data_IF_674671931517
#
_entry.id   IF_674671931517
#
_cell.length_a   1.000
_cell.length_b   1.000
_cell.length_c   1.000
_cell.angle_alpha   90.00
_cell.angle_beta   90.00
_cell.angle_gamma   90.00
#
_symmetry.space_group_name_H-M   'P 1'
#
loop_
_entity.id
_entity.type
_entity.pdbx_description
1 polymer ?
#
# COMPACT_ATOMS: atom_id res chain seq x y z
N UNK A 1 30.54 37.21 -12.18
CA UNK A 1 30.24 36.12 -11.28
C UNK A 1 29.15 35.01 -11.89
N UNK A 2 29.82 33.62 -12.15
CA UNK A 2 29.36 32.54 -12.42
C UNK A 2 29.21 31.64 -11.63
N UNK A 3 28.18 30.80 -11.39
CA UNK A 3 28.57 29.65 -10.89
C UNK A 3 28.74 28.17 -11.35
N UNK A 4 29.76 27.61 -10.91
CA UNK A 4 29.27 26.15 -11.49
C UNK A 4 30.58 24.95 -10.98
N UNK A 5 30.25 24.08 -10.94
CA UNK A 5 30.74 22.74 -10.59
C UNK A 5 31.32 22.07 -9.15
N UNK A 6 30.16 21.47 -8.94
CA UNK A 6 30.59 20.73 -7.80
C UNK A 6 30.59 19.17 -8.18
N UNK A 7 31.36 18.26 -8.46
CA UNK A 7 31.89 16.95 -9.27
C UNK A 7 31.32 16.44 -7.85
N UNK A 8 31.21 15.25 -7.51
CA UNK A 8 30.98 14.07 -6.73
C UNK A 8 31.50 12.91 -7.62
N UNK A 9 32.74 12.26 -6.12
CA UNK A 9 33.40 11.28 -6.41
C UNK A 9 32.11 10.11 -5.91
N UNK A 10 32.39 9.14 -6.65
CA UNK A 10 31.27 7.73 -6.33
C UNK A 10 32.97 6.63 -5.62
N UNK A 11 32.88 6.75 -4.66
CA UNK A 11 33.70 5.48 -4.13
C UNK A 11 33.24 4.01 -3.92
N UNK A 12 33.54 2.87 -4.65
CA UNK A 12 33.30 1.41 -4.94
C UNK A 12 34.14 1.11 -3.50
N UNK A 13 33.55 0.34 -2.95
CA UNK A 13 34.43 -0.68 -1.82
C UNK A 13 33.36 -1.70 -1.04
N UNK A 14 34.02 -2.56 -0.39
CA UNK A 14 33.80 -3.64 0.46
C UNK A 14 32.38 -4.62 0.29
N UNK A 15 32.79 -6.11 -0.22
CA UNK A 15 32.27 -7.32 0.11
C UNK A 15 33.49 -8.00 0.77
N UNK A 16 33.32 -8.52 1.87
CA UNK A 16 34.25 -9.15 2.84
C UNK A 16 33.77 -10.24 3.30
N UNK A 17 33.77 -11.23 3.09
CA UNK A 17 33.79 -12.54 4.09
C UNK A 17 32.27 -13.18 4.74
N UNK A 18 32.23 -14.30 4.68
CA UNK A 18 32.26 -15.69 4.64
C UNK A 18 31.40 -16.69 5.15
N UNK A 19 32.22 -17.89 5.46
CA UNK A 19 31.70 -18.80 5.82
C UNK A 19 30.45 -19.78 6.07
N UNK A 20 30.19 -20.69 5.82
CA UNK A 20 29.62 -22.03 5.78
C UNK A 20 29.76 -22.30 7.23
N UNK A 21 28.40 -22.95 7.93
CA UNK A 21 28.06 -24.85 7.44
C UNK A 21 26.76 -24.92 7.40
N UNK A 22 26.50 -26.06 6.79
CA UNK A 22 25.20 -27.05 7.55
C UNK A 22 25.48 -27.57 8.38
N UNK A 23 24.37 -28.77 9.48
CA UNK A 23 24.48 -30.13 9.72
C UNK A 23 22.92 -30.26 10.17
N UNK A 24 22.24 -31.30 9.72
CA UNK A 24 21.16 -32.94 9.93
C UNK A 24 20.95 -32.69 11.25
N UNK A 25 19.70 -33.47 11.04
CA UNK A 25 18.86 -34.60 11.62
C UNK A 25 18.82 -34.47 13.40
N UNK A 26 17.64 -34.90 13.74
CA UNK A 26 17.00 -35.91 13.79
C UNK A 26 15.67 -35.97 14.57
N UNK A 27 14.61 -37.37 14.57
CA UNK A 27 13.52 -37.44 14.86
C UNK A 27 13.39 -37.99 16.15
N UNK A 28 12.39 -37.93 16.55
CA UNK A 28 11.82 -38.78 17.38
C UNK A 28 10.36 -38.80 18.03
N UNK A 29 9.51 -39.68 17.83
CA UNK A 29 8.00 -39.56 18.12
C UNK A 29 7.96 -40.10 19.80
N UNK A 30 6.52 -39.66 20.39
CA UNK A 30 6.20 -40.07 21.28
C UNK A 30 4.74 -40.55 21.52
N UNK A 31 3.91 -41.66 21.51
CA UNK A 31 3.38 -42.05 21.82
C UNK A 31 1.71 -41.59 21.91
N UNK A 32 0.53 -41.77 21.43
CA UNK A 32 -1.15 -42.11 21.53
C UNK A 32 -1.34 -42.40 22.71
N UNK A 33 -1.79 -41.68 23.67
CA UNK A 33 -2.68 -42.68 24.58
C UNK A 33 -3.75 -41.66 25.07
N UNK A 34 -5.40 -42.50 25.32
CA UNK A 34 -6.66 -42.83 26.36
C UNK A 34 -7.26 -41.47 25.86
N UNK A 35 -8.19 -41.37 24.85
CA UNK A 35 -9.43 -40.93 25.89
C UNK A 35 -10.04 -40.35 27.24
N UNK A 36 -9.83 -39.46 27.75
CA UNK A 36 -10.93 -39.09 28.45
C UNK A 36 -11.10 -37.04 28.95
N UNK A 37 -11.94 -36.54 28.10
CA UNK A 37 -12.47 -35.57 28.54
C UNK A 37 -13.59 -35.09 27.36
N UNK A 38 -14.71 -35.88 27.60
CA UNK A 38 -16.00 -34.99 26.79
C UNK A 38 -15.99 -33.89 27.42
N UNK A 39 -15.65 -33.14 27.05
CA UNK A 39 -16.17 -31.41 27.52
C UNK A 39 -17.31 -30.84 25.84
N UNK A 40 -18.51 -31.16 26.23
CA UNK A 40 -19.69 -30.75 25.90
C UNK A 40 -19.31 -29.23 25.73
N UNK A 41 -18.36 -28.53 24.93
CA UNK A 41 -18.43 -27.40 23.85
C UNK A 41 -19.45 -27.28 23.07
N UNK A 42 -20.97 -26.87 23.79
CA UNK A 42 -21.96 -26.07 23.70
C UNK A 42 -21.43 -25.80 22.13
N UNK A 43 -22.16 -26.08 21.05
CA UNK A 43 -21.95 -24.95 20.10
C UNK A 43 -22.60 -24.00 19.70
N UNK A 44 -22.44 -22.90 20.61
CA UNK A 44 -22.96 -21.05 20.48
C UNK A 44 -23.06 -20.63 19.03
N UNK A 45 -24.22 -21.26 18.69
CA UNK A 45 -24.92 -20.45 17.19
C UNK A 45 -24.42 -19.24 17.59
N UNK A 46 -23.36 -18.48 16.73
CA UNK A 46 -23.16 -17.24 16.93
C UNK A 46 -23.61 -16.78 15.82
N UNK A 47 -24.62 -16.52 15.29
CA UNK A 47 -24.75 -15.49 14.07
C UNK A 47 -24.24 -14.03 13.70
N UNK A 48 -23.06 -14.08 14.02
CA UNK A 48 -22.22 -12.63 13.39
C UNK A 48 -22.01 -13.11 12.03
N UNK A 49 -22.77 -13.06 11.07
CA UNK A 49 -22.22 -12.48 9.97
C UNK A 49 -21.37 -11.19 10.30
N UNK A 50 -20.27 -11.01 10.24
CA UNK A 50 -19.51 -9.72 10.38
C UNK A 50 -18.79 -9.62 8.96
N UNK A 51 -19.48 -9.12 8.17
CA UNK A 51 -18.65 -9.15 6.68
C UNK A 51 -18.40 -7.80 6.95
N UNK A 52 -17.43 -7.76 7.75
CA UNK A 52 -16.38 -6.85 7.39
C UNK A 52 -15.46 -7.33 6.66
N UNK A 53 -15.05 -7.10 5.28
CA UNK A 53 -14.12 -6.98 4.92
C UNK A 53 -12.92 -7.05 5.27
N UNK A 54 -12.31 -8.47 5.68
CA UNK A 54 -11.30 -8.28 5.62
C UNK A 54 -10.66 -7.89 4.73
N UNK A 55 -9.45 -6.89 4.79
CA UNK A 55 -8.90 -6.46 3.76
C UNK A 55 -7.96 -7.92 3.10
N UNK A 56 -8.38 -7.65 1.92
CA UNK A 56 -8.74 -9.24 1.15
C UNK A 56 -7.00 -8.69 0.94
N UNK A 57 -6.14 -9.40 1.04
CA UNK A 57 -4.40 -9.46 0.41
C UNK A 57 -4.88 -10.41 -0.87
N UNK A 58 -6.12 -9.81 -1.76
CA UNK A 58 -5.98 -10.05 -3.16
C UNK A 58 -4.90 -8.56 -3.29
N UNK A 59 -3.78 -8.71 -4.20
CA UNK A 59 -3.56 -10.08 -4.88
C UNK A 59 -1.91 -9.17 -5.12
N UNK A 60 -1.06 -9.58 -6.49
CA UNK A 60 0.29 -9.07 -6.89
C UNK A 60 -0.17 -8.13 -8.09
N UNK A 61 -1.12 -7.48 -7.05
CA UNK A 61 -1.76 -5.82 -8.02
C UNK A 61 -0.45 -5.10 -8.34
N UNK A 62 -0.20 -5.27 -9.64
CA UNK A 62 1.13 -4.87 -9.73
C UNK A 62 0.60 -3.17 -10.07
N UNK A 63 1.37 -2.40 -9.15
CA UNK A 63 0.80 -0.91 -9.24
C UNK A 63 1.90 0.00 -10.25
N UNK A 64 2.65 -0.36 -9.68
CA UNK A 64 3.61 -0.73 -10.75
C UNK A 64 3.59 -0.18 -12.66
N UNK A 65 3.03 -1.31 -13.15
CA UNK A 65 2.33 -1.34 -14.09
C UNK A 65 1.26 -0.54 -14.50
N UNK A 66 0.27 -0.22 -13.52
CA UNK A 66 -0.66 0.50 -13.84
C UNK A 66 -0.40 1.61 -14.07
N UNK A 67 0.61 2.33 -12.66
CA UNK A 67 1.38 3.41 -12.45
C UNK A 67 1.84 4.14 -13.63
N UNK A 68 2.72 3.11 -15.01
CA UNK A 68 3.23 3.40 -16.25
C UNK A 68 2.10 2.97 -17.35
N UNK A 69 1.09 2.52 -17.21
CA UNK A 69 0.32 2.92 -18.06
C UNK A 69 -0.87 3.55 -17.99
N UNK A 70 -0.48 4.99 -17.06
CA UNK A 70 -1.51 6.03 -17.12
C UNK A 70 -0.23 7.18 -17.40
N UNK A 71 0.38 7.21 -18.03
CA UNK A 71 1.36 8.53 -18.35
C UNK A 71 1.03 9.87 -18.48
N UNK A 72 -0.28 9.57 -19.33
CA UNK A 72 -0.54 11.63 -19.52
C UNK A 72 -1.43 12.21 -18.50
N UNK A 73 -1.19 11.82 -17.40
CA UNK A 73 -2.07 12.49 -16.21
C UNK A 73 -1.52 13.01 -15.24
N UNK A 74 -0.24 12.71 -14.98
CA UNK A 74 0.54 13.17 -13.90
C UNK A 74 0.41 14.47 -12.88
N UNK A 75 -0.23 14.50 -12.07
CA UNK A 75 -0.51 15.66 -11.15
C UNK A 75 0.09 15.54 -9.77
N UNK A 76 0.49 16.66 -8.89
CA UNK A 76 1.09 16.57 -7.78
C UNK A 76 1.02 17.47 -6.80
N UNK A 77 0.72 17.13 -6.15
CA UNK A 77 0.17 18.64 -4.74
C UNK A 77 1.09 18.18 -3.64
N UNK A 78 0.64 18.87 -2.50
CA UNK A 78 0.60 18.74 -1.21
C UNK A 78 -0.42 19.11 -0.56
N UNK A 79 -0.32 17.94 0.90
CA UNK A 79 -1.63 18.47 1.60
C UNK A 79 -1.35 17.97 2.97
N UNK A 80 -1.57 19.43 3.48
CA UNK A 80 -0.87 20.16 4.93
C UNK A 80 -2.02 19.25 6.45
N UNK A 81 -2.08 18.33 6.12
CA UNK A 81 -2.07 16.80 6.77
C UNK A 81 -1.93 15.66 6.47
N UNK A 82 -1.59 14.59 7.54
CA UNK A 82 -1.47 13.38 7.71
C UNK A 82 -2.18 12.51 6.02
N UNK A 83 -1.14 10.94 6.04
CA UNK A 83 -1.27 10.47 5.30
C UNK A 83 -3.01 9.61 5.31
N UNK A 84 -3.18 9.57 6.03
CA UNK A 84 -4.10 8.49 6.73
C UNK A 84 -5.94 9.57 6.62
N UNK A 85 -5.68 11.48 7.43
CA UNK A 85 -6.35 12.22 7.01
C UNK A 85 -6.47 12.34 5.42
N UNK A 86 -5.79 12.53 4.41
CA UNK A 86 -5.97 12.38 2.64
C UNK A 86 -6.79 11.00 2.49
N UNK A 87 -6.50 9.89 3.16
CA UNK A 87 -7.52 8.34 2.62
C UNK A 87 -8.85 8.64 3.46
N UNK A 88 -8.91 9.06 4.27
CA UNK A 88 -9.95 9.20 5.08
C UNK A 88 -10.81 10.17 4.07
N UNK A 89 -10.11 11.08 3.73
CA UNK A 89 -10.61 12.05 2.71
C UNK A 89 -11.93 11.75 1.37
N UNK A 90 -10.17 10.95 0.79
CA UNK A 90 -10.37 10.45 -1.13
C UNK A 90 -11.85 9.28 -0.66
N UNK A 91 -11.70 8.38 1.06
CA UNK A 91 -13.55 7.69 1.11
C UNK A 91 -14.14 8.32 0.53
N UNK A 92 -14.24 9.34 0.82
CA UNK A 92 -15.47 10.64 0.86
C UNK A 92 -16.01 10.43 -0.93
N UNK A 93 -15.14 9.33 -1.75
CA UNK A 93 -15.44 9.58 -3.09
C UNK A 93 -16.82 8.82 -3.48
N UNK A 94 -17.85 9.45 -3.86
CA UNK A 94 -19.32 8.88 -4.30
C UNK A 94 -19.09 7.79 -5.22
N UNK A 95 -19.45 6.58 -4.96
CA UNK A 95 -19.34 5.81 -6.76
C UNK A 95 -18.40 5.46 -6.87
N UNK A 96 -17.19 5.78 -6.29
CA UNK A 96 -15.66 4.76 -6.50
C UNK A 96 -15.39 3.70 -5.25
N UNK A 97 -14.46 2.61 -6.07
CA UNK A 97 -13.88 1.87 -4.77
C UNK A 97 -12.42 2.09 -4.56
N UNK A 98 -11.91 2.34 -3.46
CA UNK A 98 -10.56 2.88 -3.04
C UNK A 98 -10.02 1.26 -2.45
N UNK A 99 -8.78 1.19 -3.07
CA UNK A 99 -8.01 0.04 -2.65
C UNK A 99 -6.34 0.89 -2.58
N UNK A 100 -5.84 0.17 -0.79
CA UNK A 100 -4.47 0.70 -0.56
C UNK A 100 -3.47 -0.16 -0.73
N UNK A 101 -2.62 0.39 -1.08
CA UNK A 101 -1.09 -0.95 -1.00
C UNK A 101 -0.70 -0.28 0.01
N UNK A 102 0.86 -1.25 0.20
CA UNK A 102 1.48 -0.81 1.62
C UNK A 102 2.57 -0.08 1.18
N UNK A 103 3.16 0.72 2.05
CA UNK A 103 4.11 1.60 1.87
C UNK A 103 5.85 1.15 1.55
N UNK A 104 5.43 -0.44 2.07
CA UNK A 104 7.14 -0.99 1.92
C UNK A 104 6.96 -2.11 0.32
N UNK A 105 6.00 -2.01 -0.56
CA UNK A 105 6.25 -2.54 -1.65
C UNK A 105 6.93 -1.73 -2.76
N UNK A 106 7.59 -2.55 -3.66
CA UNK A 106 7.99 -2.33 -4.92
C UNK A 106 7.13 -1.78 -5.98
N UNK A 107 7.15 -0.99 -6.35
CA UNK A 107 8.45 -0.20 -6.57
C UNK A 107 8.74 1.19 -6.11
N UNK A 108 7.66 1.70 -5.58
CA UNK A 108 7.86 2.85 -4.33
C UNK A 108 7.73 2.40 -2.93
N UNK A 109 9.00 2.27 -2.83
CA UNK A 109 8.98 2.26 -1.46
C UNK A 109 9.34 3.40 -0.27
N UNK A 110 8.07 3.39 0.80
CA UNK A 110 8.03 4.39 1.17
C UNK A 110 6.63 5.43 0.83
N UNK A 111 5.93 5.04 -0.23
CA UNK A 111 4.93 5.42 -1.07
C UNK A 111 3.92 4.76 -0.11
N UNK A 112 2.62 4.97 0.32
CA UNK A 112 0.84 4.80 0.41
C UNK A 112 0.69 4.52 -1.16
N UNK A 113 0.39 3.30 -1.54
CA UNK A 113 -0.39 3.37 -2.76
C UNK A 113 -2.30 3.42 -3.11
N UNK A 114 -2.66 3.70 -3.69
CA UNK A 114 -3.72 4.14 -3.73
C UNK A 114 -4.45 3.99 -4.80
N UNK A 115 -5.01 2.79 -5.03
CA UNK A 115 -5.74 2.32 -6.30
C UNK A 115 -7.59 3.27 -6.70
N UNK A 116 -8.26 3.69 -7.59
CA UNK A 116 -9.60 4.38 -7.27
C UNK A 116 -9.86 3.70 -8.63
N UNK A 117 -11.07 2.73 -8.58
CA UNK A 117 -11.93 2.41 -9.44
C UNK A 117 -13.37 2.61 -9.36
N UNK A 118 -14.20 2.30 -10.44
CA UNK A 118 -15.78 3.11 -10.33
C UNK A 118 -16.25 1.49 -9.58
N UNK A 119 -17.50 2.02 -8.81
CA UNK A 119 -18.18 0.79 -7.92
C UNK A 119 -18.68 -0.12 -9.25
N UNK A 120 -18.65 0.20 -10.36
CA UNK A 120 -18.99 -0.74 -11.33
C UNK A 120 -18.08 -1.21 -12.23
N UNK A 121 -16.71 -0.98 -12.33
CA UNK A 121 -15.48 -1.55 -13.20
C UNK A 121 -14.34 -2.01 -12.02
N UNK A 122 -13.86 -2.94 -12.07
CA UNK A 122 -12.84 -3.65 -11.47
C UNK A 122 -11.41 -2.31 -11.86
N UNK A 123 -11.97 -2.18 -13.19
CA UNK A 123 -10.59 -1.24 -13.86
C UNK A 123 -10.42 -0.02 -13.13
N UNK A 124 -8.89 -0.01 -12.57
CA UNK A 124 -8.61 1.14 -11.83
C UNK A 124 -8.44 2.51 -12.86
N UNK A 125 -9.41 3.53 -12.64
CA UNK A 125 -9.65 4.41 -13.40
C UNK A 125 -8.46 5.75 -13.06
N UNK A 126 -7.60 5.52 -11.70
CA UNK A 126 -6.55 6.46 -11.24
C UNK A 126 -5.94 5.26 -10.32
N UNK A 127 -4.40 5.86 -10.17
CA UNK A 127 -3.25 5.78 -9.41
C UNK A 127 -2.91 6.59 -8.40
N UNK A 128 -2.91 7.03 -6.90
CA UNK A 128 -2.68 7.65 -6.27
C UNK A 128 -1.17 7.28 -5.59
N UNK A 129 -0.06 8.48 -5.08
CA UNK A 129 1.36 7.68 -4.29
C UNK A 129 0.99 8.92 -3.59
N UNK A 130 1.20 8.56 -1.78
CA UNK A 130 1.46 9.69 -1.03
C UNK A 130 2.69 9.36 -0.12
N UNK A 131 3.48 10.30 -0.03
CA UNK A 131 4.51 10.26 0.90
C UNK A 131 4.39 11.38 1.96
N UNK A 132 5.16 10.39 3.22
CA UNK A 132 4.77 11.36 4.67
C UNK A 132 6.22 12.28 4.19
N UNK A 133 5.89 13.55 4.79
CA UNK A 133 6.86 14.18 5.05
C UNK A 133 6.85 14.96 6.61
N UNK A 134 7.84 16.18 6.71
CA UNK A 134 8.53 16.14 8.07
C UNK A 134 7.27 16.78 9.02
N UNK A 135 6.92 17.67 8.41
CA UNK A 135 5.86 18.60 9.11
C UNK A 135 4.10 18.06 9.23
N UNK A 136 3.77 16.84 9.24
CA UNK A 136 2.87 16.04 9.35
C UNK A 136 1.76 16.16 7.99
N UNK A 137 2.35 16.69 7.22
CA UNK A 137 2.06 16.66 5.91
C UNK A 137 2.14 15.63 4.76
N UNK A 138 1.33 15.41 3.93
CA UNK A 138 2.03 14.26 2.63
C UNK A 138 2.45 15.04 1.29
N UNK A 139 3.00 14.42 0.76
CA UNK A 139 3.03 15.02 -0.91
C UNK A 139 2.12 13.68 -1.53
N UNK A 140 1.48 14.30 -2.50
CA UNK A 140 0.46 13.40 -3.19
C UNK A 140 1.17 13.19 -4.94
N UNK A 141 1.05 12.39 -5.32
CA UNK A 141 1.24 12.15 -7.14
C UNK A 141 0.31 11.24 -7.59
N UNK A 142 -0.68 11.91 -8.31
CA UNK A 142 -2.16 11.70 -9.17
C UNK A 142 -1.96 11.14 -10.75
N UNK A 143 -2.22 9.96 -10.55
CA UNK A 143 -2.25 10.01 -12.39
C UNK A 143 -3.63 9.45 -12.54
N UNK A 144 -4.58 9.63 -13.54
CA UNK A 144 -5.81 9.26 -13.84
C UNK A 144 -5.64 9.37 -15.32
N UNK A 145 -6.97 7.99 -15.92
CA UNK A 145 -7.51 8.08 -17.52
C UNK A 145 -8.66 8.82 -17.23
N UNK A 146 -9.41 9.28 -16.33
CA UNK A 146 -10.67 9.92 -16.32
C UNK A 146 -10.35 11.53 -15.80
N UNK A 147 -10.50 12.48 -16.45
CA UNK A 147 -10.34 14.02 -16.30
C UNK A 147 -11.10 13.98 -15.26
N UNK A 148 -12.39 14.02 -14.85
CA UNK A 148 -13.59 14.41 -14.03
C UNK A 148 -13.01 13.95 -12.32
N UNK A 149 -12.10 12.51 -12.48
CA UNK A 149 -12.11 11.93 -11.43
C UNK A 149 -10.89 12.46 -10.85
N UNK A 150 -10.22 13.09 -11.58
CA UNK A 150 -8.65 14.13 -11.76
C UNK A 150 -9.29 15.28 -10.89
N UNK A 151 -9.60 16.10 -11.09
CA UNK A 151 -9.93 17.36 -10.97
C UNK A 151 -10.74 17.35 -9.83
N UNK A 152 -11.63 15.74 -9.15
CA UNK A 152 -12.20 15.74 -7.59
C UNK A 152 -11.09 15.31 -7.17
N UNK A 153 -10.34 14.76 -6.89
CA UNK A 153 -9.33 14.22 -6.61
C UNK A 153 -8.47 15.21 -5.89
N UNK A 154 -7.96 16.06 -7.14
CA UNK A 154 -6.94 17.30 -6.53
C UNK A 154 -7.55 18.19 -6.11
N UNK A 155 -9.26 18.56 -6.40
CA UNK A 155 -9.71 19.58 -5.43
C UNK A 155 -9.87 18.90 -4.25
N UNK A 156 -10.11 17.98 -3.56
CA UNK A 156 -10.67 17.65 -2.27
C UNK A 156 -9.01 17.06 -1.66
N UNK A 157 -8.05 17.19 -2.24
CA UNK A 157 -6.26 17.18 -1.79
C UNK A 157 -5.90 18.79 -1.98
N UNK A 158 -6.46 20.03 -2.23
CA UNK A 158 -6.00 21.17 -1.92
C UNK A 158 -7.09 22.02 -1.31
N UNK A 159 -8.14 21.49 -0.96
CA UNK A 159 -9.71 22.65 0.01
C UNK A 159 -8.46 22.25 0.61
N UNK A 160 -8.31 23.44 1.78
CA UNK A 160 -8.03 23.54 2.67
C UNK A 160 -9.58 23.91 3.62
N UNK A 161 -9.87 22.76 4.71
CA UNK A 161 -11.01 23.16 5.09
C UNK A 161 -10.10 24.25 6.34
#
# INVERSE_FOLDING_TARGET
>A
MSPGELTLAASRQLEAMGKTPARLETSQEHSIDELESRVDLIALDSPFVSNSPEPSVVDDFDFGALWDSIEDADVRGWYHATIDSAVRRLQGLRYNRLQVGSADLPPFIGDLKVTVSSAHDTRPLAALRLRESEEHSCLWRLRSRDVTLRAQIRQLLTEID
#
